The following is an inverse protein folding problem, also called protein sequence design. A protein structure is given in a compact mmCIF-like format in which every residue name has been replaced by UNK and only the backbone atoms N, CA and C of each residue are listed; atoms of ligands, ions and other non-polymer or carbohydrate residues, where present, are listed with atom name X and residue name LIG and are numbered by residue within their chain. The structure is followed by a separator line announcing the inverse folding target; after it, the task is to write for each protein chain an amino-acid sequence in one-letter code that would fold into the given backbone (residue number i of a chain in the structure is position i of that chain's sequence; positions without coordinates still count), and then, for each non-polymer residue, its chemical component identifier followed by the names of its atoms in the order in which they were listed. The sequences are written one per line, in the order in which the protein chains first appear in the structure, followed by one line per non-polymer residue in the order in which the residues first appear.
data_IF_470593488969
#
_entry.id   IF_470593488969
#
_cell.length_a   1.000
_cell.length_b   1.000
_cell.length_c   1.000
_cell.angle_alpha   90.00
_cell.angle_beta   90.00
_cell.angle_gamma   90.00
#
_symmetry.space_group_name_H-M   'P 1'
#
loop_
_entity.id
_entity.type
_entity.pdbx_description
1 polymer ?
#
# COMPACT_ATOMS: atom_id res chain seq x y z
N UNK A 1 -12.48 15.23 11.10
CA UNK A 1 -11.87 15.25 9.47
C UNK A 1 -13.16 14.08 9.13
N UNK A 2 -13.31 14.14 7.63
CA UNK A 2 -14.10 13.52 6.74
C UNK A 2 -13.87 12.05 6.95
N UNK A 3 -14.77 11.34 7.88
CA UNK A 3 -14.80 10.02 8.12
C UNK A 3 -13.92 8.96 6.78
N UNK A 4 -14.00 9.57 5.55
CA UNK A 4 -14.12 9.09 4.32
C UNK A 4 -12.05 9.24 4.24
N UNK A 5 -11.46 10.34 4.58
CA UNK A 5 -10.13 10.15 4.39
C UNK A 5 -9.35 9.42 5.92
N UNK A 6 -10.07 9.23 6.84
CA UNK A 6 -9.23 9.12 8.30
C UNK A 6 -8.14 8.12 7.97
N UNK A 7 -8.53 7.44 7.59
CA UNK A 7 -7.79 5.76 6.98
C UNK A 7 -6.40 5.79 6.64
N UNK A 8 -6.42 6.90 5.53
CA UNK A 8 -4.49 7.49 5.65
C UNK A 8 -4.18 7.89 6.27
N UNK A 9 -4.75 7.96 7.41
CA UNK A 9 -3.65 9.25 8.24
C UNK A 9 -4.02 8.55 9.53
N UNK A 10 -4.66 7.68 10.08
CA UNK A 10 -4.96 7.28 11.31
C UNK A 10 -5.32 5.41 11.22
N UNK A 11 -4.92 4.98 10.51
CA UNK A 11 -4.97 2.87 10.37
C UNK A 11 -4.48 2.49 11.11
N UNK A 12 -5.41 1.60 12.03
CA UNK A 12 -4.67 0.40 13.16
C UNK A 12 -4.23 -0.52 12.71
N UNK A 13 -3.74 -0.44 10.75
CA UNK A 13 -3.25 -1.84 10.60
C UNK A 13 -3.05 -1.42 9.37
N UNK A 14 -2.12 -1.72 8.42
CA UNK A 14 -1.20 -1.40 7.54
C UNK A 14 -1.00 -2.16 6.59
N UNK A 15 -1.15 -2.60 5.19
CA UNK A 15 -0.12 -3.70 4.31
C UNK A 15 0.48 -3.08 3.50
N UNK A 16 1.53 -3.72 3.01
CA UNK A 16 2.65 -3.42 2.40
C UNK A 16 2.50 -4.31 1.12
N UNK A 17 2.14 -4.37 -0.04
CA UNK A 17 2.17 -5.18 -1.49
C UNK A 17 3.29 -4.37 -1.95
N UNK A 18 4.09 -5.32 -2.18
CA UNK A 18 5.32 -5.48 -3.01
C UNK A 18 6.32 -4.89 -2.10
N UNK A 19 6.38 -5.22 -0.80
CA UNK A 19 7.79 -5.16 0.13
C UNK A 19 9.11 -6.10 -0.63
N UNK A 20 10.02 -5.69 -0.35
CA UNK A 20 11.20 -6.12 -1.12
C UNK A 20 12.18 -6.38 0.63
N UNK A 21 12.96 -7.48 -0.26
CA UNK A 21 14.16 -7.52 0.53
C UNK A 21 15.62 -6.95 0.31
N UNK A 22 15.86 -6.55 -0.85
CA UNK A 22 16.69 -5.91 -1.48
C UNK A 22 16.84 -4.17 -0.91
N UNK A 23 17.99 -4.22 0.36
CA UNK A 23 18.30 -2.52 0.59
C UNK A 23 18.39 -1.37 -0.45
N UNK A 24 17.66 -0.44 -0.32
CA UNK A 24 17.55 0.41 -1.32
C UNK A 24 16.67 0.05 -2.88
N UNK A 25 15.97 -0.96 -2.23
CA UNK A 25 14.37 -0.69 -3.32
C UNK A 25 13.60 0.12 -2.32
N UNK A 26 12.68 0.81 -3.36
CA UNK A 26 11.35 1.54 -2.50
C UNK A 26 10.65 0.80 -1.52
N UNK A 27 10.13 -0.32 -1.73
CA UNK A 27 9.37 -1.23 -0.77
C UNK A 27 10.35 -2.05 0.74
N UNK A 28 11.50 -1.50 0.20
CA UNK A 28 12.72 -1.96 1.36
C UNK A 28 12.31 -0.54 2.27
N UNK A 29 12.54 0.66 1.97
CA UNK A 29 13.17 1.97 2.55
C UNK A 29 11.64 2.70 3.34
N UNK A 30 10.74 1.83 2.66
CA UNK A 30 9.25 2.01 2.91
C UNK A 30 9.07 1.19 4.15
N UNK A 31 9.33 0.18 4.18
CA UNK A 31 9.03 -0.59 5.27
C UNK A 31 10.01 -0.10 6.38
N UNK A 32 11.47 -0.17 6.21
CA UNK A 32 12.33 1.06 7.06
C UNK A 32 11.89 2.09 7.68
N UNK A 33 11.26 2.51 6.93
CA UNK A 33 10.73 4.49 7.14
C UNK A 33 9.82 3.84 8.54
N UNK A 34 8.58 3.13 8.07
CA UNK A 34 7.37 3.05 8.93
C UNK A 34 8.21 2.49 10.35
N UNK A 35 8.69 0.92 10.27
CA UNK A 35 9.42 0.68 11.55
C UNK A 35 10.68 1.70 12.12
N UNK A 36 11.16 2.87 11.51
CA UNK A 36 12.23 3.56 12.22
C UNK A 36 11.23 4.41 13.10
N UNK A 37 10.15 4.54 12.72
CA UNK A 37 9.09 5.79 13.04
C UNK A 37 8.17 5.32 14.13
N UNK A 38 8.28 4.11 14.50
CA UNK A 38 7.62 3.07 15.13
C UNK A 38 6.24 3.32 15.21
N UNK A 39 5.80 2.80 13.81
CA UNK A 39 4.37 2.94 13.76
C UNK A 39 3.54 2.04 14.82
N UNK A 40 2.42 2.86 15.27
CA UNK A 40 1.86 1.92 16.47
C UNK A 40 0.73 0.78 15.88
N UNK A 41 0.54 0.98 14.80
CA UNK A 41 -0.74 0.01 14.55
C UNK A 41 0.12 -1.70 14.08
N UNK A 42 -0.88 -2.83 13.36
CA UNK A 42 -0.53 -3.69 13.04
C UNK A 42 0.50 -3.58 11.20
N UNK A 43 1.69 -4.27 10.80
CA UNK A 43 1.85 -4.36 9.40
C UNK A 43 1.86 -5.92 9.21
N UNK A 44 1.45 -5.95 8.13
CA UNK A 44 1.26 -6.97 7.33
C UNK A 44 2.25 -6.69 5.86
N UNK A 45 3.13 -7.71 5.78
CA UNK A 45 4.23 -7.32 4.83
C UNK A 45 3.72 -8.35 3.84
N UNK A 46 3.44 -8.26 2.93
CA UNK A 46 3.34 -9.14 1.92
C UNK A 46 4.42 -8.82 0.55
N UNK A 47 4.98 -10.44 0.58
CA UNK A 47 6.15 -10.59 -0.43
C UNK A 47 6.34 -12.37 -0.64
N UNK A 48 6.00 -13.03 -1.74
CA UNK A 48 6.15 -14.17 -2.03
C UNK A 48 7.17 -15.16 -1.89
N UNK A 49 8.18 -14.54 -1.90
CA UNK A 49 9.92 -14.75 -2.06
C UNK A 49 10.60 -14.69 -0.81
N UNK A 50 10.10 -14.22 0.59
CA UNK A 50 10.82 -13.94 1.28
C UNK A 50 10.04 -14.56 2.73
N UNK A 51 10.45 -14.61 3.64
CA UNK A 51 9.63 -15.37 5.03
C UNK A 51 9.69 -14.36 5.78
N UNK A 52 10.96 -12.85 5.54
CA UNK A 52 10.77 -12.25 6.69
C UNK A 52 11.87 -11.14 6.45
N UNK A 53 11.16 -9.73 6.36
CA UNK A 53 11.51 -8.64 5.72
C UNK A 53 12.46 -7.92 7.40
N UNK A 54 13.23 -7.00 7.25
CA UNK A 54 13.56 -6.50 8.37
C UNK A 54 13.01 -6.64 9.99
N UNK A 55 13.21 -8.08 10.14
CA UNK A 55 12.60 -8.10 11.75
C UNK A 55 10.85 -8.62 11.44
N UNK A 56 10.68 -8.50 10.35
CA UNK A 56 9.19 -9.04 10.14
C UNK A 56 8.01 -9.80 9.49
N UNK A 57 7.82 -10.77 9.89
CA UNK A 57 6.94 -12.00 8.69
C UNK A 57 6.64 -11.48 8.17
N UNK A 58 6.71 -12.34 6.72
CA UNK A 58 6.08 -11.87 5.45
C UNK A 58 5.16 -12.99 4.92
N UNK A 59 4.10 -12.30 4.48
CA UNK A 59 3.37 -13.28 3.73
C UNK A 59 3.46 -13.48 2.43
N UNK A 60 2.68 -15.07 1.53
CA UNK A 60 2.93 -15.09 0.35
C UNK A 60 1.93 -14.57 -0.91
N UNK A 61 1.06 -14.11 -0.11
CA UNK A 61 -0.38 -13.44 -0.67
C UNK A 61 -1.24 -12.48 0.39
N UNK A 62 -2.17 -11.76 0.10
CA UNK A 62 -3.11 -10.66 0.88
C UNK A 62 -4.04 -11.73 1.75
N UNK A 63 -4.17 -12.73 0.72
CA UNK A 63 -5.10 -14.10 1.50
C UNK A 63 -4.78 -14.37 2.88
N UNK A 64 -3.70 -14.44 3.11
CA UNK A 64 -2.87 -15.21 4.31
C UNK A 64 -3.52 -14.60 5.56
N UNK A 65 -3.46 -13.23 5.13
CA UNK A 65 -3.56 -12.15 6.49
C UNK A 65 -5.22 -12.28 7.25
N UNK A 66 -5.62 -12.83 7.95
CA UNK A 66 -6.59 -13.07 8.35
C UNK A 66 -7.52 -12.10 9.18
N UNK A 67 -6.74 -10.75 9.39
CA UNK A 67 -7.13 -9.55 10.08
C UNK A 67 -7.91 -8.57 9.26
N UNK A 68 -8.52 -7.91 9.33
CA UNK A 68 -8.79 -6.67 8.70
C UNK A 68 -7.93 -5.35 8.61
N UNK A 69 -7.08 -4.54 7.32
CA UNK A 69 -6.76 -4.04 7.29
C UNK A 69 -7.41 -2.32 6.66
N UNK A 70 -6.48 -1.74 7.42
CA UNK A 70 -7.59 -0.23 6.98
C UNK A 70 -6.85 0.46 5.98
N UNK A 71 -5.61 0.20 5.60
CA UNK A 71 -4.80 0.87 4.28
C UNK A 71 -4.01 -0.08 3.71
N UNK A 72 -3.68 -0.01 2.34
CA UNK A 72 -2.74 -0.55 1.53
C UNK A 72 -2.00 0.51 1.14
N UNK A 73 -0.81 -0.40 0.24
CA UNK A 73 0.41 0.58 0.51
C UNK A 73 0.97 -0.65 -0.95
N UNK A 74 0.77 -0.23 -1.91
CA UNK A 74 1.19 -0.83 -3.16
C UNK A 74 2.57 -0.11 -3.81
N UNK A 75 3.46 -0.92 -3.75
CA UNK A 75 4.88 -1.16 -4.25
C UNK A 75 5.44 -1.61 -5.71
N UNK A 76 4.06 -2.59 -5.94
CA UNK A 76 4.63 -3.60 -6.55
C UNK A 76 4.59 -3.08 -8.27
N UNK A 77 5.86 -3.81 -9.03
CA UNK A 77 5.47 -3.45 -10.30
C UNK A 77 4.48 -2.49 -10.90
N UNK A 78 4.37 -1.99 -12.03
CA UNK A 78 3.77 -1.21 -12.93
C UNK A 78 2.17 -2.39 -13.62
N UNK A 79 3.11 -3.86 -14.09
CA UNK A 79 2.24 -4.55 -14.23
C UNK A 79 0.86 -5.74 -13.62
N UNK A 80 2.11 -5.48 -12.36
CA UNK A 80 1.13 -5.89 -11.04
C UNK A 80 -0.18 -4.99 -9.94
N UNK A 81 -0.01 -3.82 -10.37
CA UNK A 81 -0.58 -2.69 -9.85
C UNK A 81 -2.18 -2.84 -9.51
N UNK A 82 -2.81 -3.76 -11.12
CA UNK A 82 -3.60 -3.77 -11.27
C UNK A 82 -4.45 -5.14 -10.44
N UNK A 83 -3.77 -5.85 -10.62
CA UNK A 83 -3.62 -7.08 -9.42
C UNK A 83 -3.98 -6.75 -8.11
N UNK A 84 -3.18 -6.31 -7.72
CA UNK A 84 -3.05 -5.83 -6.05
C UNK A 84 -4.07 -5.30 -5.65
N UNK A 85 -4.68 -4.14 -6.57
CA UNK A 85 -5.72 -3.44 -6.06
C UNK A 85 -7.04 -4.36 -6.31
N UNK A 86 -7.20 -4.93 -7.08
CA UNK A 86 -8.13 -6.34 -6.77
C UNK A 86 -7.96 -7.18 -5.56
N UNK A 87 -7.00 -7.39 -4.93
CA UNK A 87 -6.87 -8.38 -4.26
C UNK A 87 -7.27 -6.87 -2.65
N UNK A 88 -6.83 -5.96 -2.64
CA UNK A 88 -7.13 -5.26 -1.99
C UNK A 88 -8.92 -4.83 -1.94
N UNK A 89 -9.47 -5.35 -3.00
CA UNK A 89 -11.09 -5.03 -3.34
C UNK A 89 -11.65 -6.62 -2.45
N UNK A 90 -11.34 -7.59 -2.95
CA UNK A 90 -11.38 -8.81 -2.22
C UNK A 90 -11.21 -8.70 -0.80
N UNK A 91 -10.62 -8.14 -0.18
CA UNK A 91 -9.67 -8.00 1.35
C UNK A 91 -10.53 -7.24 2.27
N UNK A 92 -11.72 -6.63 1.42
CA UNK A 92 -12.84 -5.17 1.66
C UNK A 92 -11.58 -4.14 2.18
N UNK A 93 -10.56 -4.02 1.68
CA UNK A 93 -9.60 -2.46 2.02
C UNK A 93 -10.38 -1.61 1.19
N UNK A 94 -10.42 -0.52 1.87
CA UNK A 94 -11.31 0.65 0.99
C UNK A 94 -9.82 1.62 0.99
N UNK A 95 -9.17 2.27 1.47
CA UNK A 95 -7.97 2.90 1.75
C UNK A 95 -6.64 2.32 1.28
N UNK A 96 -6.14 2.65 -0.18
CA UNK A 96 -5.22 2.40 -0.77
C UNK A 96 -4.18 3.68 -1.55
N UNK A 97 -2.68 3.51 -1.01
CA UNK A 97 -1.65 4.03 -1.85
C UNK A 97 -1.09 3.62 -2.60
N UNK A 98 -0.72 4.29 -4.15
CA UNK A 98 -0.10 3.65 -5.31
C UNK A 98 0.99 4.62 -5.33
N UNK A 99 2.27 3.99 -4.87
CA UNK A 99 3.36 4.92 -4.96
C UNK A 99 4.20 4.72 -6.56
N UNK A 100 3.88 3.22 -7.17
CA UNK A 100 4.28 2.78 -8.16
C UNK A 100 3.93 3.98 -9.56
N UNK A 101 5.20 4.38 -9.92
CA UNK A 101 4.27 5.40 -11.34
C UNK A 101 4.50 4.41 -12.41
N UNK A 102 4.56 4.91 -13.67
CA UNK A 102 4.46 4.73 -15.22
C UNK A 102 2.34 4.86 -15.86
N UNK A 103 2.12 5.67 -15.20
CA UNK A 103 0.32 5.55 -15.50
C UNK A 103 0.09 6.75 -16.40
N UNK A 104 -0.90 7.70 -16.44
CA UNK A 104 -0.95 8.42 -16.91
C UNK A 104 0.11 9.61 -17.10
N UNK A 105 0.88 9.90 -16.59
CA UNK A 105 2.00 10.56 -16.54
C UNK A 105 3.20 10.52 -17.53
N UNK A 106 2.58 9.12 -18.75
CA UNK A 106 3.60 8.58 -19.64
C UNK A 106 3.19 8.70 -20.76
N UNK A 107 1.58 8.31 -20.68
CA UNK A 107 0.63 8.71 -21.56
C UNK A 107 0.21 7.24 -22.27
N UNK A 108 -0.27 7.37 -23.51
CA UNK A 108 -0.36 5.88 -24.12
C UNK A 108 -1.27 5.08 -23.53
N UNK A 109 -0.82 3.75 -23.22
CA UNK A 109 -1.02 2.28 -22.48
C UNK A 109 -1.37 2.87 -20.80
N UNK A 110 -0.35 3.86 -20.48
CA UNK A 110 -0.45 4.17 -18.99
C UNK A 110 -1.63 5.12 -18.61
N UNK A 111 -2.40 5.94 -19.30
CA UNK A 111 -3.32 6.32 -19.34
C UNK A 111 -4.75 5.71 -19.18
N UNK A 112 -4.62 4.38 -19.70
CA UNK A 112 -5.17 3.58 -20.08
C UNK A 112 -5.58 2.68 -18.65
N UNK A 113 -3.74 2.35 -18.38
CA UNK A 113 -3.98 2.16 -17.01
C UNK A 113 -4.73 2.38 -16.05
N UNK A 114 -4.47 3.49 -16.49
CA UNK A 114 -5.11 4.81 -15.07
C UNK A 114 -6.56 4.86 -14.60
N UNK A 115 -7.23 4.68 -15.98
CA UNK A 115 -8.78 4.30 -16.23
C UNK A 115 -9.06 3.05 -15.76
N UNK A 116 -8.65 1.67 -16.11
CA UNK A 116 -8.70 0.82 -15.37
C UNK A 116 -8.65 0.66 -13.70
N UNK A 117 -7.50 1.41 -13.50
CA UNK A 117 -7.62 1.41 -12.05
C UNK A 117 -8.63 2.13 -11.25
N UNK A 118 -8.88 3.17 -12.18
CA UNK A 118 -10.41 4.26 -11.31
C UNK A 118 -11.08 3.65 -11.34
N UNK A 119 -11.55 2.15 -12.25
CA UNK A 119 -12.89 1.73 -12.52
C UNK A 119 -12.55 0.76 -11.59
N UNK A 120 -12.04 -0.03 -11.14
CA UNK A 120 -12.12 -0.81 -10.19
C UNK A 120 -11.88 -0.39 -8.55
N UNK A 121 -11.46 0.55 -8.70
CA UNK A 121 -11.58 1.77 -6.92
C UNK A 121 -12.44 1.76 -7.36
N UNK A 122 -13.65 2.64 -8.18
CA UNK A 122 -14.94 3.02 -8.22
C UNK A 122 -15.72 2.24 -7.65
N UNK A 123 -15.73 0.77 -8.36
CA UNK A 123 -16.62 -0.26 -8.34
C UNK A 123 -16.69 -0.70 -6.99
N UNK A 124 -15.65 -0.66 -6.43
CA UNK A 124 -15.06 -0.90 -5.34
C UNK A 124 -14.98 -0.46 -3.47
N UNK A 125 -15.65 0.84 -3.87
CA UNK A 125 -15.71 1.97 -2.89
C UNK A 125 -13.95 1.99 -2.49
N UNK A 126 -13.13 1.93 -3.12
CA UNK A 126 -11.73 2.17 -3.07
C UNK A 126 -11.83 3.66 -3.08
N UNK A 127 -10.74 4.56 -1.91
CA UNK A 127 -10.22 6.01 -2.08
C UNK A 127 -8.49 5.51 -2.44
N UNK A 128 -8.06 6.08 -3.53
CA UNK A 128 -6.81 6.33 -3.72
C UNK A 128 -6.19 7.39 -3.02
N UNK A 129 -5.03 7.75 -2.84
CA UNK A 129 -3.80 8.61 -2.88
C UNK A 129 -3.10 7.75 -3.98
N UNK A 130 -2.72 8.84 -5.10
CA UNK A 130 -1.79 8.40 -6.29
C UNK A 130 -2.18 8.19 -7.24
N UNK A 131 -1.78 7.17 -8.41
CA UNK A 131 -0.46 6.43 -8.47
C UNK A 131 0.43 7.39 -8.91
N UNK A 132 1.98 7.24 -8.62
CA UNK A 132 2.80 8.16 -8.70
C UNK A 132 2.79 8.91 -7.50
N UNK A 133 2.85 9.17 -6.29
CA UNK A 133 3.49 9.59 -5.10
C UNK A 133 4.26 8.99 -4.28
N UNK A 134 4.60 10.03 -3.30
CA UNK A 134 5.28 9.67 -2.01
C UNK A 134 4.86 9.05 -0.71
N UNK A 135 3.40 8.96 -1.02
CA UNK A 135 2.72 7.89 -0.09
C UNK A 135 2.15 9.26 1.06
N UNK A 136 2.34 8.66 2.29
CA UNK A 136 1.60 10.08 3.75
C UNK A 136 2.54 9.57 4.99
N UNK A 137 2.34 10.98 5.81
CA UNK A 137 3.21 10.80 6.90
C UNK A 137 2.44 11.10 7.78
N UNK A 138 2.42 10.74 8.93
CA UNK A 138 1.17 11.45 10.00
C UNK A 138 2.93 11.53 11.36
N UNK A 139 2.84 12.47 11.76
CA UNK A 139 3.69 12.42 12.79
C UNK A 139 2.97 12.53 14.23
N UNK A 140 1.59 12.43 14.46
CA UNK A 140 1.60 12.31 15.80
C UNK A 140 2.07 11.50 16.51
N UNK A 141 2.32 11.31 18.05
CA UNK A 141 2.43 10.42 18.95
C UNK A 141 2.08 9.11 18.85
N UNK A 142 0.82 8.88 18.91
CA UNK A 142 -0.46 8.03 18.91
C UNK A 142 -0.05 7.08 17.86
N UNK A 143 0.02 7.46 16.42
CA UNK A 143 0.14 6.61 15.37
C UNK A 143 1.39 6.27 14.69
N UNK A 144 2.48 7.74 14.85
CA UNK A 144 3.47 7.52 14.59
C UNK A 144 3.90 7.07 12.67
N UNK A 145 3.44 7.29 11.85
CA UNK A 145 3.14 6.96 10.53
C UNK A 145 4.09 7.29 9.53
N UNK A 146 5.30 7.32 9.33
CA UNK A 146 5.89 7.49 8.09
C UNK A 146 6.19 6.43 6.78
N UNK A 147 4.83 6.41 6.20
CA UNK A 147 4.89 6.00 4.80
C UNK A 147 5.55 6.55 3.35
N UNK A 148 6.17 7.12 3.47
CA UNK A 148 7.31 8.02 2.46
C UNK A 148 8.39 7.15 2.43
#
# INVERSE_FOLDING_TARGET
MDSSLKKFFYPKSITLLGASSKEGSIGYEILKSIKSFQFTGKIFVINPNANKILGTQCYSSLDEVNESIDLAIILLPRKFVLQGLQDCARKEIKNVIIITAGFKEVGGEGAELEKELIRIAKENQIRLIGPNCMGVINTEALIRLNAT
#
